data_IF_596968693071
#
_entry.id   IF_596968693071
#
_cell.length_a   1.000
_cell.length_b   1.000
_cell.length_c   1.000
_cell.angle_alpha   90.00
_cell.angle_beta   90.00
_cell.angle_gamma   90.00
#
_symmetry.space_group_name_H-M   'P 1'
#
loop_
_entity.id
_entity.type
_entity.pdbx_description
1 polymer ?
#
# COMPACT_ATOMS: atom_id res chain seq x y z
N UNK A 1 -4.58 -4.71 -2.37
CA UNK A 1 -2.43 -5.26 -2.52
C UNK A 1 -2.26 -5.13 -3.90
N UNK A 2 -0.74 -4.79 -3.68
CA UNK A 2 -0.30 -4.77 -5.31
C UNK A 2 0.27 -6.28 -5.59
N UNK A 3 0.81 -6.14 -6.81
CA UNK A 3 0.80 -7.64 -7.59
C UNK A 3 2.48 -8.48 -6.96
N UNK A 4 3.18 -7.19 -6.56
CA UNK A 4 4.45 -7.34 -5.51
C UNK A 4 4.16 -7.87 -3.87
N UNK A 5 2.97 -7.67 -3.71
CA UNK A 5 3.27 -8.33 -2.06
C UNK A 5 2.73 -7.02 -1.15
N UNK A 6 2.53 -5.80 -1.80
CA UNK A 6 2.52 -4.56 -0.57
C UNK A 6 0.93 -3.71 -0.84
N UNK A 7 0.86 -3.42 0.46
CA UNK A 7 -0.40 -2.48 0.48
C UNK A 7 -0.31 -1.46 -0.04
N UNK A 8 -1.13 -0.93 -0.97
CA UNK A 8 -1.43 0.82 -1.02
C UNK A 8 -2.60 1.34 -1.18
N UNK A 9 -2.61 1.84 -0.02
CA UNK A 9 -4.05 2.41 0.89
C UNK A 9 -4.75 3.53 -0.05
N UNK A 10 -4.20 3.80 -1.05
CA UNK A 10 -4.61 5.07 -1.90
C UNK A 10 -3.97 4.99 -3.33
N UNK A 11 -4.81 4.87 -4.56
CA UNK A 11 -4.47 4.56 -5.58
C UNK A 11 -3.86 5.84 -6.09
N UNK A 12 -3.93 7.10 -5.59
CA UNK A 12 -3.78 9.04 -5.91
C UNK A 12 -2.91 9.05 -4.81
N UNK A 13 -1.75 7.88 -4.18
CA UNK A 13 -0.50 7.83 -3.29
C UNK A 13 0.33 7.11 -3.51
N UNK A 14 1.77 7.35 -3.30
CA UNK A 14 2.49 6.40 -3.97
C UNK A 14 3.00 5.74 -2.69
N UNK A 15 2.60 5.87 -1.56
CA UNK A 15 3.06 5.22 -0.32
C UNK A 15 2.17 3.56 -0.46
N UNK A 16 3.66 2.99 0.17
CA UNK A 16 3.36 1.43 -0.24
C UNK A 16 3.92 0.55 1.13
N UNK A 17 3.25 -0.39 2.11
CA UNK A 17 3.61 -1.08 2.97
C UNK A 17 4.24 -2.90 3.04
N UNK A 18 5.01 -3.09 2.93
CA UNK A 18 5.65 -4.41 2.56
C UNK A 18 4.81 -5.44 3.57
N UNK A 19 3.65 -5.79 2.80
CA UNK A 19 3.37 -7.26 3.61
C UNK A 19 4.70 -8.88 3.14
N UNK A 20 4.14 -9.01 1.80
CA UNK A 20 4.84 -9.96 1.89
C UNK A 20 6.43 -10.48 2.59
N UNK A 21 7.09 -9.37 2.54
CA UNK A 21 8.18 -9.54 3.36
C UNK A 21 8.27 -10.20 5.28
N UNK A 22 7.13 -9.26 5.36
CA UNK A 22 6.38 -9.63 7.16
C UNK A 22 5.97 -11.66 6.98
N UNK A 23 5.10 -11.90 6.06
CA UNK A 23 4.22 -12.91 5.65
C UNK A 23 5.53 -14.16 5.59
N UNK A 24 6.47 -13.65 4.97
CA UNK A 24 7.28 -14.67 4.53
C UNK A 24 8.62 -14.81 5.83
N UNK A 25 8.65 -14.12 6.67
CA UNK A 25 9.58 -13.80 7.79
C UNK A 25 8.66 -14.68 8.89
N UNK A 26 7.80 -15.13 8.38
CA UNK A 26 6.76 -15.95 9.59
C UNK A 26 5.79 -15.01 10.61
N UNK A 27 5.96 -13.65 10.36
CA UNK A 27 5.28 -12.91 11.17
C UNK A 27 3.77 -13.15 11.51
N UNK A 28 3.49 -13.03 12.93
CA UNK A 28 2.55 -13.20 14.15
C UNK A 28 1.01 -12.19 12.77
N UNK A 29 0.43 -12.38 13.53
CA UNK A 29 -1.02 -11.72 13.26
C UNK A 29 -0.85 -10.32 14.14
N UNK A 30 0.18 -9.94 15.33
CA UNK A 30 0.08 -9.09 15.71
C UNK A 30 0.87 -7.46 14.81
N UNK A 31 2.13 -8.40 14.62
CA UNK A 31 2.58 -7.69 13.56
C UNK A 31 1.81 -7.23 12.19
N UNK A 32 1.23 -8.43 11.81
CA UNK A 32 0.41 -8.18 10.57
C UNK A 32 -0.65 -7.22 10.84
N UNK A 33 -1.08 -6.57 11.65
CA UNK A 33 -2.58 -6.16 12.14
C UNK A 33 -1.36 -4.54 12.33
N UNK A 34 -0.39 -4.20 13.04
CA UNK A 34 0.47 -2.99 13.21
C UNK A 34 0.74 -2.59 11.72
N UNK A 35 1.15 -3.30 10.82
CA UNK A 35 1.50 -2.92 9.53
C UNK A 35 0.11 -2.62 8.60
N UNK A 36 -0.68 -3.13 8.87
CA UNK A 36 -2.18 -2.95 8.20
C UNK A 36 -2.60 -1.53 8.55
N UNK A 37 -2.83 -1.44 10.00
CA UNK A 37 -3.05 -0.11 10.97
C UNK A 37 -1.94 1.15 10.65
N UNK A 38 -0.90 0.84 10.33
CA UNK A 38 0.00 1.57 9.20
C UNK A 38 -0.26 2.14 8.00
N UNK A 39 -0.95 1.27 7.22
CA UNK A 39 -0.76 1.60 6.18
C UNK A 39 -2.47 2.94 6.07
N UNK A 40 -3.35 2.37 6.74
CA UNK A 40 -4.39 2.67 7.34
C UNK A 40 -4.42 4.42 8.52
N UNK A 41 -3.71 4.23 8.56
CA UNK A 41 -2.56 5.98 9.43
C UNK A 41 -1.98 6.93 8.26
N UNK A 42 -1.30 6.56 7.10
CA UNK A 42 -0.74 6.86 5.63
C UNK A 42 -2.15 6.84 4.65
N UNK A 43 -3.05 6.75 5.00
CA UNK A 43 -3.87 6.88 3.68
C UNK A 43 -4.88 8.50 4.05
N UNK A 44 -4.40 8.98 3.01
CA UNK A 44 -4.73 10.39 2.84
C UNK A 44 -6.50 10.75 3.09
N UNK A 45 -7.05 12.06 3.48
CA UNK A 45 -8.21 12.16 4.07
C UNK A 45 -8.65 11.92 2.80
N UNK A 46 -8.63 12.39 1.63
CA UNK A 46 -9.00 12.71 0.35
C UNK A 46 -7.95 12.18 -1.24
N UNK A 47 -8.83 11.88 -2.23
CA UNK A 47 -7.81 11.33 -3.41
C UNK A 47 -7.49 12.68 -3.91
N UNK A 48 -5.78 12.51 -3.94
CA UNK A 48 -5.37 14.23 -4.37
C UNK A 48 -5.11 13.52 -6.58
N UNK A 49 -5.96 13.15 -6.82
CA UNK A 49 -6.02 12.63 -8.40
C UNK A 49 -6.25 14.25 -9.17
N UNK A 50 -6.39 14.91 -8.56
CA UNK A 50 -7.01 16.37 -9.33
C UNK A 50 -5.91 17.23 -9.40
N UNK A 51 -4.83 17.17 -8.38
CA UNK A 51 -3.98 17.92 -8.54
C UNK A 51 -2.25 17.76 -8.90
N UNK A 52 -2.22 16.93 -9.70
CA UNK A 52 -1.16 16.40 -10.40
C UNK A 52 -0.36 14.68 -9.47
N UNK A 53 -1.43 14.05 -9.83
CA UNK A 53 -1.01 12.54 -9.71
C UNK A 53 -0.34 12.30 -10.44
N UNK A 54 0.99 12.26 -10.43
CA UNK A 54 1.86 11.50 -11.59
C UNK A 54 2.22 10.25 -11.12
N UNK A 55 1.53 8.92 -11.67
CA UNK A 55 2.04 7.22 -11.38
C UNK A 55 3.44 7.21 -11.65
N UNK A 56 4.41 6.75 -10.56
CA UNK A 56 5.74 6.38 -10.70
C UNK A 56 5.18 5.05 -11.67
N UNK A 57 4.45 4.61 -11.44
CA UNK A 57 4.11 3.16 -12.86
C UNK A 57 2.45 2.90 -13.01
N UNK A 58 2.10 2.74 -14.35
CA UNK A 58 0.49 2.91 -13.82
C UNK A 58 -0.07 1.59 -13.49
N UNK A 59 -1.64 1.66 -12.82
CA UNK A 59 -2.01 0.56 -12.68
C UNK A 59 -2.31 -0.52 -12.65
N UNK A 60 -2.20 -1.39 -13.98
CA UNK A 60 -2.08 -2.57 -14.81
C UNK A 60 -0.41 -2.49 -14.25
N UNK A 61 0.58 -2.03 -13.33
CA UNK A 61 1.59 -2.54 -13.24
C UNK A 61 1.35 -3.07 -11.50
N UNK A 62 0.32 -2.77 -10.89
CA UNK A 62 0.16 -2.79 -9.60
C UNK A 62 -0.62 -3.94 -8.93
N UNK A 63 -1.36 -4.76 -10.14
CA UNK A 63 -2.25 -6.08 -10.03
C UNK A 63 -3.45 -5.19 -10.25
N UNK A 64 -3.75 -5.06 -11.62
CA UNK A 64 -4.72 -4.81 -12.46
C UNK A 64 -5.69 -6.25 -12.21
#
# INVERSE_FOLDING_TARGET
>A
LTADGKVRPCLGNHIEVDLRMALRQGADDRVLKDLLETALRLKPLEHQFRANYQPCRPMTAIGG
#
